data_IF_142593705767
#
_entry.id   IF_142593705767
#
_cell.length_a   1.000
_cell.length_b   1.000
_cell.length_c   1.000
_cell.angle_alpha   90.00
_cell.angle_beta   90.00
_cell.angle_gamma   90.00
#
_symmetry.space_group_name_H-M   'P 1'
#
loop_
_entity.id
_entity.type
_entity.pdbx_description
1 polymer ?
#
# COMPACT_ATOMS: atom_id res chain seq x y z
N UNK A 1 12.27 10.84 -1.08
CA UNK A 1 11.99 10.47 -2.50
C UNK A 1 11.27 9.35 -3.23
N UNK A 2 10.43 9.76 -4.10
CA UNK A 2 9.74 8.65 -4.60
C UNK A 2 10.39 7.97 -5.65
N UNK A 3 11.32 8.10 -6.21
CA UNK A 3 12.55 7.48 -7.10
C UNK A 3 12.81 6.27 -6.15
N UNK A 4 12.87 6.27 -5.05
CA UNK A 4 14.00 5.58 -4.36
C UNK A 4 12.52 4.56 -3.47
N UNK A 5 11.31 5.29 -3.47
CA UNK A 5 10.44 4.58 -3.02
C UNK A 5 9.86 3.09 -3.96
N UNK A 6 10.27 3.56 -5.36
CA UNK A 6 9.26 2.96 -6.67
C UNK A 6 10.57 2.00 -6.97
N UNK A 7 11.79 2.08 -6.58
CA UNK A 7 13.08 1.47 -6.57
C UNK A 7 12.59 0.02 -5.56
N UNK A 8 12.40 0.66 -4.31
CA UNK A 8 12.18 -0.30 -3.34
C UNK A 8 11.12 -1.28 -3.58
N UNK A 9 9.98 -1.11 -4.60
CA UNK A 9 9.03 -1.89 -4.90
C UNK A 9 9.17 -2.62 -6.01
N UNK A 10 9.80 -1.83 -7.09
CA UNK A 10 9.56 -2.38 -8.42
C UNK A 10 9.57 -3.87 -8.36
N UNK A 11 10.45 -4.46 -7.53
CA UNK A 11 9.90 -6.12 -7.65
C UNK A 11 8.74 -6.77 -6.93
N UNK A 12 8.42 -5.76 -6.39
CA UNK A 12 7.17 -6.80 -5.50
C UNK A 12 5.91 -6.54 -6.85
N UNK A 13 4.75 -6.86 -5.58
CA UNK A 13 3.50 -7.38 -6.69
C UNK A 13 2.83 -6.18 -5.93
N UNK A 14 2.29 -4.78 -7.02
CA UNK A 14 1.68 -4.11 -6.59
C UNK A 14 -0.21 -4.77 -6.92
N UNK A 15 -0.59 -4.17 -6.00
CA UNK A 15 -2.23 -4.98 -5.67
C UNK A 15 -2.74 -3.74 -5.37
N UNK A 16 -3.96 -3.80 -6.35
CA UNK A 16 -4.87 -2.74 -6.15
C UNK A 16 -6.22 -2.99 -4.88
N UNK A 17 -6.62 -2.88 -3.85
CA UNK A 17 -7.38 -3.36 -3.26
C UNK A 17 -8.63 -2.70 -3.57
N UNK A 18 -8.74 -1.59 -4.68
CA UNK A 18 -10.66 -1.54 -5.27
C UNK A 18 -10.62 -2.67 -6.37
N UNK A 19 -9.43 -3.10 -7.09
CA UNK A 19 -9.53 -4.07 -8.20
C UNK A 19 -9.90 -5.18 -7.24
N UNK A 20 -9.81 -6.02 -5.69
CA UNK A 20 -9.85 -6.62 -5.23
C UNK A 20 -11.25 -6.83 -4.55
N UNK A 21 -12.35 -5.83 -4.76
CA UNK A 21 -13.53 -5.91 -4.30
C UNK A 21 -13.41 -5.77 -3.04
N UNK A 22 -12.98 -5.25 -2.39
CA UNK A 22 -12.23 -5.39 -1.01
C UNK A 22 -12.51 -3.94 -0.34
N UNK A 23 -13.29 -4.42 1.03
CA UNK A 23 -13.88 -2.63 1.54
C UNK A 23 -12.70 -2.99 2.38
N UNK A 24 -12.14 -1.57 2.95
CA UNK A 24 -10.58 -1.49 3.77
C UNK A 24 -11.52 -1.21 5.16
N UNK A 25 -10.69 -1.82 5.51
CA UNK A 25 -11.42 -2.01 7.18
C UNK A 25 -9.49 -2.39 8.31
N UNK A 26 -9.61 -1.87 9.34
CA UNK A 26 -8.15 -2.08 10.28
C UNK A 26 -8.64 -3.15 11.14
N UNK A 27 -8.88 -4.49 10.29
CA UNK A 27 -9.54 -5.82 11.12
C UNK A 27 -8.34 -6.95 10.44
N UNK A 28 -7.98 -7.36 10.94
CA UNK A 28 -6.84 -8.21 10.28
C UNK A 28 -7.63 -9.76 10.14
N UNK A 29 -8.77 -9.71 10.14
CA UNK A 29 -9.54 -10.96 9.27
C UNK A 29 -9.85 -10.78 8.17
N UNK A 30 -10.34 -9.12 8.15
CA UNK A 30 -10.81 -9.19 6.68
C UNK A 30 -9.69 -8.93 5.66
N UNK A 31 -8.64 -8.55 6.29
CA UNK A 31 -7.23 -8.39 5.32
C UNK A 31 -6.70 -9.59 5.26
N UNK A 32 -6.65 -10.86 5.96
CA UNK A 32 -6.57 -12.06 5.85
C UNK A 32 -7.17 -12.90 5.17
N UNK A 33 -8.53 -13.08 4.70
CA UNK A 33 -9.69 -13.21 4.13
C UNK A 33 -9.14 -12.91 2.63
N UNK A 34 -8.62 -11.49 2.32
CA UNK A 34 -8.34 -10.68 1.14
C UNK A 34 -7.19 -11.91 0.63
N UNK A 35 -6.02 -11.76 1.22
CA UNK A 35 -5.05 -12.36 0.79
C UNK A 35 -5.17 -13.75 0.81
N UNK A 36 -5.83 -14.43 1.36
CA UNK A 36 -6.54 -15.49 0.71
C UNK A 36 -6.95 -16.00 -0.62
N UNK A 37 -8.34 -15.43 -0.58
CA UNK A 37 -9.07 -15.26 -1.95
C UNK A 37 -8.32 -15.17 -2.86
N UNK A 38 -7.34 -13.98 -2.44
CA UNK A 38 -6.44 -13.28 -4.27
C UNK A 38 -4.93 -14.31 -4.24
N UNK A 39 -4.65 -15.00 -3.22
CA UNK A 39 -3.40 -16.04 -2.99
C UNK A 39 -2.39 -15.01 -2.70
N UNK A 40 -2.46 -13.69 -2.53
CA UNK A 40 -1.61 -12.89 -2.24
C UNK A 40 -0.15 -12.92 -1.48
N UNK A 41 1.08 -12.97 -1.79
CA UNK A 41 2.36 -13.20 -1.15
C UNK A 41 2.77 -11.62 -0.50
N UNK A 42 1.89 -11.56 1.12
CA UNK A 42 2.35 -10.58 1.29
C UNK A 42 3.37 -9.72 1.63
N UNK A 43 4.59 -10.38 1.19
CA UNK A 43 6.07 -10.08 1.82
C UNK A 43 6.25 -9.29 0.27
N UNK A 44 4.97 -9.91 -1.19
CA UNK A 44 5.86 -9.51 -2.36
C UNK A 44 4.66 -8.20 -2.47
N UNK A 45 4.08 -7.37 -1.42
CA UNK A 45 2.98 -6.88 -2.15
C UNK A 45 2.74 -5.42 -1.38
N UNK A 46 2.97 -4.48 -2.32
CA UNK A 46 2.36 -2.95 -2.06
C UNK A 46 1.60 -2.70 -1.74
N UNK A 47 0.93 -2.28 -0.30
CA UNK A 47 -0.06 -2.11 0.30
C UNK A 47 -0.43 -0.50 0.07
N UNK A 48 -1.21 0.09 -0.58
CA UNK A 48 -1.47 1.76 -1.03
C UNK A 48 -3.07 1.71 -0.48
N UNK A 49 -3.21 2.80 0.39
CA UNK A 49 -4.27 3.21 1.48
C UNK A 49 -4.12 4.61 1.39
N UNK A 50 -5.31 5.33 1.43
CA UNK A 50 -5.83 6.85 1.78
C UNK A 50 -6.08 6.68 3.32
N UNK A 51 -6.24 6.18 3.88
CA UNK A 51 -7.29 6.05 5.06
C UNK A 51 -5.48 5.42 5.45
N UNK A 52 -4.38 6.17 6.62
CA UNK A 52 -3.18 6.04 7.27
C UNK A 52 -3.52 4.85 7.72
N UNK A 53 -4.55 4.45 8.84
CA UNK A 53 -4.48 4.04 10.11
C UNK A 53 -5.02 2.24 9.66
N UNK A 54 -5.29 2.05 8.22
CA UNK A 54 -5.96 0.86 7.67
C UNK A 54 -4.60 -0.17 7.32
N UNK A 55 -3.20 1.00 6.90
CA UNK A 55 -2.38 0.54 6.67
C UNK A 55 -1.31 -0.82 8.05
N UNK A 56 -2.02 -0.09 9.03
CA UNK A 56 -0.99 -1.02 10.30
C UNK A 56 -1.37 -2.55 9.97
N UNK A 57 -2.04 -2.90 9.60
CA UNK A 57 -2.57 -4.57 9.56
C UNK A 57 -1.38 -5.42 7.98
N UNK A 58 -1.10 -4.19 6.93
CA UNK A 58 -0.78 -4.91 5.63
C UNK A 58 0.93 -4.18 6.49
N UNK A 59 1.03 -4.17 7.31
CA UNK A 59 2.76 -3.77 8.07
C UNK A 59 2.77 -5.36 8.88
N UNK A 60 2.06 -5.10 9.40
CA UNK A 60 2.06 -6.46 10.64
C UNK A 60 1.86 -8.09 9.89
N UNK A 61 1.44 -8.12 8.44
CA UNK A 61 1.59 -9.11 7.23
C UNK A 61 2.91 -9.36 7.05
N UNK A 62 3.56 -8.16 6.90
CA UNK A 62 4.71 -8.06 6.20
C UNK A 62 4.78 -6.91 4.63
N UNK A 63 3.56 -6.65 4.65
CA UNK A 63 3.41 -5.74 2.93
C UNK A 63 4.43 -4.68 3.21
N UNK A 64 5.08 -4.22 1.86
CA UNK A 64 5.34 -2.46 2.49
C UNK A 64 4.10 -1.73 2.21
N UNK A 65 3.75 -0.46 2.68
CA UNK A 65 2.61 -0.28 2.76
C UNK A 65 3.05 1.46 2.73
N UNK A 66 2.22 1.87 1.81
CA UNK A 66 1.95 3.47 1.29
C UNK A 66 1.00 4.34 1.58
N UNK A 67 0.88 5.59 2.60
CA UNK A 67 0.27 6.33 2.60
C UNK A 67 -0.24 7.15 0.92
N UNK A 68 -1.40 7.08 0.29
CA UNK A 68 -1.87 7.95 -0.63
C UNK A 68 -2.23 9.68 0.19
N UNK A 69 -1.31 10.50 0.39
CA UNK A 69 -1.76 11.50 1.15
C UNK A 69 -2.85 12.35 1.01
N UNK A 70 -3.48 12.44 1.76
CA UNK A 70 -4.89 13.62 1.78
C UNK A 70 -4.62 14.19 3.10
N UNK A 71 -5.87 15.23 3.13
CA UNK A 71 -5.91 16.28 3.85
C UNK A 71 -7.37 15.76 4.81
N UNK A 72 -7.64 15.06 4.46
CA UNK A 72 -9.18 14.48 5.23
C UNK A 72 -8.78 14.10 6.88
N UNK A 73 -9.68 14.19 7.45
CA UNK A 73 -9.53 13.98 8.75
C UNK A 73 -9.11 12.48 9.31
N UNK A 74 -9.99 11.78 8.63
CA UNK A 74 -10.08 10.39 8.68
C UNK A 74 -8.92 9.66 7.87
N UNK A 75 -8.75 10.47 6.88
CA UNK A 75 -7.33 9.54 6.32
C UNK A 75 -6.24 9.71 6.36
N UNK A 76 -6.00 11.34 7.21
CA UNK A 76 -4.42 11.62 7.39
C UNK A 76 -4.39 11.22 9.05
N UNK A 77 -5.08 10.67 9.66
CA UNK A 77 -5.31 9.96 11.26
C UNK A 77 -4.09 9.22 11.25
N UNK A 78 -2.84 9.39 11.88
CA UNK A 78 -1.84 7.97 12.44
C UNK A 78 -1.24 8.03 11.35
N UNK A 79 -0.65 8.94 10.49
CA UNK A 79 -0.35 9.07 8.91
C UNK A 79 1.63 9.02 9.27
N UNK A 80 1.48 9.47 10.68
CA UNK A 80 2.88 9.67 11.45
C UNK A 80 3.77 8.77 12.01
N UNK A 81 2.71 7.82 11.98
CA UNK A 81 3.20 6.30 12.86
C UNK A 81 4.26 5.09 11.80
N UNK A 82 5.15 4.42 12.37
CA UNK A 82 6.44 3.48 11.93
C UNK A 82 5.80 2.64 11.01
N UNK A 83 4.44 2.44 10.93
CA UNK A 83 4.01 1.14 10.07
C UNK A 83 3.72 1.68 8.86
N UNK A 84 4.00 3.03 8.45
CA UNK A 84 3.90 3.67 7.26
C UNK A 84 5.54 4.03 6.83
N UNK A 85 5.29 2.99 5.42
CA UNK A 85 6.74 2.96 5.10
C UNK A 85 7.04 4.31 4.02
N UNK A 86 6.27 4.70 2.93
CA UNK A 86 5.89 5.48 2.50
C UNK A 86 5.10 6.78 2.45
N UNK A 87 4.88 7.82 1.70
CA UNK A 87 3.67 8.44 1.82
C UNK A 87 4.05 9.10 0.65
N UNK A 88 2.57 8.78 -0.46
CA UNK A 88 2.70 9.10 -2.01
C UNK A 88 1.54 10.23 -2.24
N UNK A 89 2.19 11.22 -3.27
CA UNK A 89 1.34 12.55 -3.11
C UNK A 89 0.65 12.00 -4.43
N UNK A 90 0.79 11.20 -5.46
CA UNK A 90 0.41 11.09 -6.75
C UNK A 90 0.69 9.81 -7.06
N UNK A 91 -0.54 8.86 -7.01
CA UNK A 91 -0.54 7.87 -7.29
C UNK A 91 -0.03 7.27 -8.76
N UNK A 92 -0.96 7.86 -9.56
CA UNK A 92 -0.62 7.64 -11.02
C UNK A 92 0.70 7.92 -11.64
N UNK A 93 1.61 8.70 -11.01
CA UNK A 93 3.22 9.25 -11.57
C UNK A 93 3.63 8.34 -10.47
N UNK A 94 2.95 7.73 -9.73
CA UNK A 94 4.18 6.75 -8.70
C UNK A 94 3.84 5.25 -9.42
N UNK A 95 2.98 4.95 -9.82
CA UNK A 95 2.66 3.57 -10.57
C UNK A 95 3.58 3.62 -11.93
N UNK A 96 3.71 4.32 -12.48
CA UNK A 96 4.66 4.98 -13.73
C UNK A 96 5.88 4.99 -13.45
N UNK A 97 6.42 5.67 -12.70
CA UNK A 97 7.79 5.55 -12.20
C UNK A 97 8.22 3.48 -11.90
N UNK A 98 7.33 3.14 -11.50
CA UNK A 98 7.39 1.61 -10.87
C UNK A 98 7.59 0.87 -12.57
N UNK A 99 6.55 1.00 -13.40
CA UNK A 99 6.70 0.43 -15.05
C UNK A 99 8.24 0.52 -15.64
N UNK A 100 8.28 1.89 -14.96
CA UNK A 100 9.33 2.52 -16.02
C UNK A 100 10.93 1.37 -15.91
N UNK A 101 10.83 1.48 -14.13
CA UNK A 101 11.53 0.68 -13.60
C UNK A 101 11.93 -1.17 -14.10
N UNK A 102 10.39 -1.21 -14.01
CA UNK A 102 10.40 -2.99 -14.53
C UNK A 102 10.46 -2.85 -16.06
N UNK A 103 10.64 -2.17 -17.01
CA UNK A 103 11.03 -1.79 -18.55
C UNK A 103 12.04 -1.65 -18.40
N UNK A 104 13.37 -1.33 -18.02
CA UNK A 104 14.61 -0.98 -17.81
C UNK A 104 15.60 -1.58 -17.72
#
# INVERSE_FOLDING_TARGET
DRSSAASDVYKRQVFDIVDAEYHPKPEAKAFDLMVQKFKIDPNETLYIEDIAKNLSIGKERGTITAWLINDEYWGKKESEKDYIDYKIENLSLFLKEIRLLKNS
#
